data_IF_127149008254
#
_entry.id   IF_127149008254
#
_cell.length_a   1.000
_cell.length_b   1.000
_cell.length_c   1.000
_cell.angle_alpha   90.00
_cell.angle_beta   90.00
_cell.angle_gamma   90.00
#
_symmetry.space_group_name_H-M   'P 1'
#
loop_
_entity.id
_entity.type
_entity.pdbx_description
1 polymer ?
#
# COMPACT_ATOMS: atom_id res chain seq x y z
N UNK A 1 9.24 -46.18 9.67
CA UNK A 1 8.96 -44.55 10.13
C UNK A 1 9.31 -43.64 9.38
N UNK A 2 8.67 -43.34 8.16
CA UNK A 2 9.32 -42.10 7.58
C UNK A 2 9.09 -40.70 7.48
N UNK A 3 10.15 -40.41 8.10
CA UNK A 3 9.65 -38.57 8.07
C UNK A 3 9.51 -37.95 6.74
N UNK A 4 8.47 -37.44 6.28
CA UNK A 4 8.20 -36.41 5.25
C UNK A 4 8.68 -35.08 6.34
N UNK A 5 9.32 -34.48 5.31
CA UNK A 5 9.97 -32.80 5.34
C UNK A 5 9.32 -32.13 4.47
N UNK A 6 8.06 -31.75 4.68
CA UNK A 6 7.55 -30.87 3.75
C UNK A 6 8.04 -29.69 3.73
N UNK A 7 8.92 -29.12 2.64
CA UNK A 7 9.39 -27.93 2.29
C UNK A 7 8.31 -26.98 1.82
N UNK A 8 8.13 -25.95 2.54
CA UNK A 8 7.47 -24.74 1.99
C UNK A 8 8.01 -24.19 0.68
N UNK A 9 7.33 -24.66 -0.38
CA UNK A 9 7.96 -23.53 -1.62
C UNK A 9 6.92 -22.77 -1.36
N UNK A 10 7.42 -21.41 -1.26
CA UNK A 10 6.38 -20.66 -0.73
C UNK A 10 6.50 -19.84 -2.70
N UNK A 11 5.81 -20.56 -3.72
CA UNK A 11 5.60 -19.90 -5.07
C UNK A 11 4.74 -18.88 -4.97
N UNK A 12 4.81 -17.74 -4.91
CA UNK A 12 4.19 -16.41 -5.80
C UNK A 12 3.44 -17.07 -6.92
N UNK A 13 1.76 -17.31 -6.31
CA UNK A 13 1.09 -17.21 -7.08
C UNK A 13 0.82 -15.99 -7.95
N UNK A 14 1.23 -16.42 -9.23
CA UNK A 14 0.84 -15.35 -10.17
C UNK A 14 -0.82 -15.32 -10.42
N UNK A 15 -1.47 -14.39 -9.24
CA UNK A 15 -3.23 -14.77 -9.35
C UNK A 15 -3.54 -14.33 -11.36
N UNK A 16 -4.29 -14.86 -12.03
CA UNK A 16 -5.00 -14.76 -12.89
C UNK A 16 -5.40 -13.62 -12.86
N UNK A 17 -5.49 -12.61 -14.18
CA UNK A 17 -6.61 -11.62 -14.08
C UNK A 17 -7.92 -11.70 -13.70
N UNK A 18 -8.42 -10.86 -13.20
CA UNK A 18 -10.10 -10.81 -12.04
C UNK A 18 -10.62 -9.67 -12.65
N UNK A 19 -11.53 -9.80 -13.26
CA UNK A 19 -12.53 -8.98 -14.22
C UNK A 19 -13.86 -8.47 -12.73
N UNK A 20 -13.91 -9.02 -11.89
CA UNK A 20 -14.94 -8.63 -10.98
C UNK A 20 -13.95 -7.43 -9.87
N UNK A 21 -12.65 -7.41 -10.31
CA UNK A 21 -11.53 -6.92 -9.19
C UNK A 21 -10.49 -5.72 -9.66
N UNK A 22 -10.74 -5.91 -11.00
CA UNK A 22 -9.99 -4.53 -11.50
C UNK A 22 -10.73 -4.29 -13.30
N UNK A 23 -10.33 -2.64 -13.56
CA UNK A 23 -11.23 -2.28 -13.92
C UNK A 23 -10.70 -2.79 -15.60
N UNK A 24 -9.70 -3.64 -15.29
CA UNK A 24 -8.63 -3.94 -16.84
C UNK A 24 -7.48 -5.04 -16.85
N UNK A 25 -6.54 -5.56 -17.73
CA UNK A 25 -5.47 -5.83 -17.62
C UNK A 25 -4.71 -4.80 -16.94
N UNK A 26 -4.54 -3.64 -17.20
CA UNK A 26 -3.24 -2.32 -16.90
C UNK A 26 -3.56 -2.14 -15.60
N UNK A 27 -4.70 -1.77 -15.47
CA UNK A 27 -5.18 -1.88 -13.61
C UNK A 27 -4.37 -2.97 -12.93
N UNK A 28 -4.27 -4.24 -13.48
CA UNK A 28 -4.25 -5.69 -12.66
C UNK A 28 -2.29 -5.78 -12.60
N UNK A 29 -1.62 -5.27 -13.79
CA UNK A 29 -0.36 -4.81 -13.93
C UNK A 29 0.29 -3.61 -12.58
N UNK A 30 -0.69 -2.88 -12.93
CA UNK A 30 -0.39 -2.10 -12.12
C UNK A 30 -0.34 -2.10 -10.34
N UNK A 31 -1.90 -3.36 -10.01
CA UNK A 31 -1.43 -4.20 -8.74
C UNK A 31 -0.11 -4.72 -8.40
N UNK A 32 0.58 -5.11 -9.49
CA UNK A 32 1.15 -6.16 -9.18
C UNK A 32 2.86 -5.32 -8.47
N UNK A 33 2.58 -4.04 -9.86
CA UNK A 33 3.57 -3.03 -9.36
C UNK A 33 3.62 -2.85 -7.90
N UNK A 34 2.37 -2.36 -7.22
CA UNK A 34 2.02 -1.35 -6.05
C UNK A 34 2.29 -2.79 -4.85
N UNK A 35 2.17 -4.11 -4.95
CA UNK A 35 2.30 -4.84 -4.47
C UNK A 35 3.72 -5.50 -4.07
N UNK A 36 5.02 -4.84 -4.89
CA UNK A 36 6.15 -4.58 -4.54
C UNK A 36 6.50 -3.62 -3.66
N UNK A 37 5.89 -1.93 -3.68
CA UNK A 37 6.07 -0.98 -2.97
C UNK A 37 5.48 -0.94 -1.47
N UNK A 38 6.28 -0.27 -0.38
CA UNK A 38 5.60 0.01 0.71
C UNK A 38 4.86 1.08 0.82
N UNK A 39 3.78 1.01 0.99
CA UNK A 39 2.75 1.87 0.75
C UNK A 39 2.87 2.70 2.26
N UNK A 40 1.89 4.13 1.76
CA UNK A 40 2.54 5.12 3.38
C UNK A 40 2.51 5.02 4.37
N UNK A 41 1.18 3.92 5.26
CA UNK A 41 0.87 3.57 6.69
C UNK A 41 2.30 2.37 7.03
N UNK A 42 2.84 2.20 5.81
CA UNK A 42 4.26 1.31 6.48
C UNK A 42 5.83 2.03 7.02
N UNK A 43 5.50 3.00 6.14
CA UNK A 43 6.07 4.60 6.76
C UNK A 43 5.61 5.20 7.71
N UNK A 44 6.41 5.10 9.15
CA UNK A 44 6.55 5.49 10.04
C UNK A 44 7.45 6.01 10.77
N UNK A 45 7.00 7.90 10.35
CA UNK A 45 7.72 8.83 10.95
C UNK A 45 8.24 8.99 12.51
N UNK A 46 8.89 8.22 13.25
CA UNK A 46 9.53 9.10 14.43
C UNK A 46 9.75 10.34 14.87
N UNK A 47 8.57 11.47 14.91
CA UNK A 47 8.58 12.24 15.41
C UNK A 47 8.89 12.94 16.68
N UNK A 48 9.48 13.32 17.26
CA UNK A 48 9.66 13.88 18.40
C UNK A 48 9.22 15.02 18.75
N UNK A 49 8.32 15.24 19.72
CA UNK A 49 7.96 16.77 19.75
C UNK A 49 9.16 18.17 20.40
N UNK A 50 10.20 17.31 21.05
CA UNK A 50 11.31 18.40 21.85
C UNK A 50 12.58 18.15 19.88
N UNK A 51 11.82 17.18 19.16
CA UNK A 51 12.93 16.84 18.34
C UNK A 51 13.61 17.85 17.27
N UNK A 52 14.51 17.61 16.16
CA UNK A 52 14.72 18.77 15.09
C UNK A 52 13.51 18.90 14.13
N UNK A 53 12.56 18.07 14.36
CA UNK A 53 11.39 18.55 13.33
C UNK A 53 10.54 19.20 14.34
N UNK A 54 10.58 19.63 15.17
CA UNK A 54 9.45 20.57 16.20
C UNK A 54 8.23 21.52 15.39
N UNK A 55 8.99 22.16 14.55
CA UNK A 55 7.94 23.02 13.27
C UNK A 55 6.93 22.29 12.77
N UNK A 56 7.81 21.32 12.05
CA UNK A 56 6.83 20.09 11.48
C UNK A 56 5.39 19.53 12.41
N UNK A 57 5.79 19.02 13.45
CA UNK A 57 4.64 18.89 14.76
C UNK A 57 3.61 19.73 14.84
N UNK A 58 3.99 21.34 14.90
CA UNK A 58 2.94 22.41 15.12
C UNK A 58 2.35 22.70 13.74
N UNK A 59 2.65 22.32 12.63
CA UNK A 59 1.95 22.52 11.39
C UNK A 59 1.05 21.10 11.44
N UNK A 60 1.27 20.19 12.11
CA UNK A 60 0.33 18.98 11.62
C UNK A 60 -1.11 19.47 13.05
N UNK A 61 -0.22 19.64 14.11
CA UNK A 61 -1.59 20.13 15.18
C UNK A 61 -2.30 21.72 14.14
N UNK A 62 -1.89 22.39 13.90
CA UNK A 62 -2.39 23.46 13.31
C UNK A 62 -3.51 23.46 12.44
N UNK A 63 -3.24 22.37 11.34
CA UNK A 63 -3.83 21.59 10.16
C UNK A 63 -4.41 20.57 10.45
N UNK A 64 -4.56 19.91 11.43
CA UNK A 64 -5.72 18.81 12.33
C UNK A 64 -5.34 17.12 10.88
N UNK A 65 -3.74 17.56 11.15
CA UNK A 65 -3.22 16.08 10.67
C UNK A 65 -3.46 15.21 11.44
N UNK A 66 -3.69 14.97 12.79
CA UNK A 66 -3.27 13.93 13.53
C UNK A 66 -3.84 12.39 13.13
N UNK A 67 -4.49 12.06 12.28
CA UNK A 67 -4.94 11.05 11.59
C UNK A 67 -3.83 10.69 10.21
N UNK A 68 -2.88 11.46 10.24
CA UNK A 68 -1.79 11.21 8.82
C UNK A 68 -0.68 10.83 9.64
N UNK A 69 -0.38 11.02 11.28
CA UNK A 69 0.51 11.01 11.63
C UNK A 69 0.66 9.40 13.02
N UNK A 70 -0.98 9.41 13.11
CA UNK A 70 -1.01 8.37 14.09
C UNK A 70 -2.36 7.47 13.13
N UNK A 71 -1.87 7.04 11.92
CA UNK A 71 -2.74 5.99 10.85
C UNK A 71 -3.03 4.65 11.58
N UNK A 72 -4.62 4.31 11.33
CA UNK A 72 -4.99 3.20 11.75
C UNK A 72 -4.07 1.87 11.72
N UNK A 73 -3.66 1.08 12.72
CA UNK A 73 -3.14 -0.13 12.66
C UNK A 73 -3.84 -0.77 11.86
N UNK A 74 -4.56 -1.29 11.86
CA UNK A 74 -5.24 -2.02 10.96
C UNK A 74 -5.96 -1.32 9.47
N UNK A 75 -4.70 -1.47 8.53
CA UNK A 75 -5.40 -1.08 7.12
C UNK A 75 -5.35 -2.64 6.34
N UNK A 76 -6.24 -2.91 5.68
CA UNK A 76 -6.11 -4.00 4.14
C UNK A 76 -5.60 -3.62 3.26
N UNK A 77 -4.40 -3.64 3.55
CA UNK A 77 -3.20 -3.13 2.26
C UNK A 77 -3.37 -3.66 1.24
N UNK A 78 -3.92 -4.50 0.46
CA UNK A 78 -4.23 -5.23 -0.28
C UNK A 78 -5.46 -4.41 -1.29
N UNK A 79 -6.28 -4.11 -0.40
CA UNK A 79 -7.85 -3.03 -0.60
C UNK A 79 -7.08 -1.77 -0.93
N UNK A 80 -5.65 -1.65 -0.40
CA UNK A 80 -5.77 0.12 -0.48
C UNK A 80 -5.24 0.43 -1.83
N UNK A 81 -4.24 -1.06 -1.77
CA UNK A 81 -3.65 -1.23 -3.09
C UNK A 81 -4.35 -1.64 -4.99
N UNK A 82 -5.24 -2.23 -4.41
CA UNK A 82 -6.16 -2.74 -5.94
C UNK A 82 -6.98 -1.28 -6.28
N UNK A 83 -7.26 -0.27 -4.71
CA UNK A 83 -8.22 1.15 -4.72
C UNK A 83 -7.04 2.13 -5.89
N UNK A 84 -6.10 1.96 -5.40
CA UNK A 84 -4.98 2.72 -6.01
C UNK A 84 -4.48 2.24 -7.51
N UNK A 85 -4.70 1.01 -7.89
CA UNK A 85 -4.85 0.28 -9.21
C UNK A 85 -5.46 0.76 -10.30
N UNK A 86 -6.65 0.64 -9.64
CA UNK A 86 -8.51 1.21 -10.64
C UNK A 86 -8.54 2.64 -10.65
N UNK A 87 -7.75 3.69 -9.99
CA UNK A 87 -7.82 4.83 -9.53
C UNK A 87 -7.50 5.85 -10.46
N UNK A 88 -6.52 4.78 -11.22
CA UNK A 88 -5.85 5.39 -12.45
C UNK A 88 -6.37 5.25 -13.77
N UNK A 89 -6.99 6.52 -14.51
CA UNK A 89 -7.38 5.91 -15.88
C UNK A 89 -6.10 5.45 -16.79
N UNK A 90 -6.63 4.74 -17.66
CA UNK A 90 -5.73 3.91 -18.40
C UNK A 90 -4.96 5.03 -19.73
N UNK A 91 -5.99 5.58 -19.73
CA UNK A 91 -6.36 6.94 -20.72
C UNK A 91 -5.63 7.80 -20.39
N UNK A 92 -4.09 8.05 -20.69
CA UNK A 92 -3.49 9.25 -21.12
C UNK A 92 -3.11 9.18 -22.76
N UNK A 93 -3.73 9.03 -23.29
CA UNK A 93 -4.36 10.41 -24.44
C UNK A 93 -4.87 11.23 -24.10
N UNK A 94 -4.08 12.34 -24.32
CA UNK A 94 -4.48 14.29 -24.30
C UNK A 94 -4.90 14.64 -23.31
N UNK A 95 -3.69 15.79 -23.48
CA UNK A 95 -3.48 16.78 -24.60
C UNK A 95 -2.25 16.78 -25.18
#
# INVERSE_FOLDING_TARGET
NKKLKTGASTSKATNPFDSDRFSGPAQFERYQVLQKRKIWPEKQFNITPNGKFRSFIAAIDDRKWDKLINPPHCINVELVREFYANAIPVDEDEP
#
